data_IF_127125049991
#
_entry.id   IF_127125049991
#
_cell.length_a   1.000
_cell.length_b   1.000
_cell.length_c   1.000
_cell.angle_alpha   90.00
_cell.angle_beta   90.00
_cell.angle_gamma   90.00
#
_symmetry.space_group_name_H-M   'P 1'
#
loop_
_entity.id
_entity.type
_entity.pdbx_description
1 polymer ?
#
# COMPACT_ATOMS: atom_id res chain seq x y z
N UNK A 1 43.44 5.56 24.74
CA UNK A 1 42.76 6.41 24.82
C UNK A 1 42.35 8.08 23.33
N UNK A 2 43.49 7.99 22.85
CA UNK A 2 43.71 8.42 21.42
C UNK A 2 41.98 7.98 20.72
N UNK A 3 42.00 6.60 20.10
CA UNK A 3 41.43 5.96 19.41
C UNK A 3 39.66 5.93 19.96
N UNK A 4 39.37 6.40 20.89
CA UNK A 4 37.92 6.46 21.46
C UNK A 4 37.47 7.90 21.21
N UNK A 5 38.59 8.49 20.85
CA UNK A 5 38.48 9.69 20.60
C UNK A 5 38.03 9.96 19.15
N UNK A 6 38.37 9.59 18.02
CA UNK A 6 38.60 9.02 16.60
C UNK A 6 37.19 8.50 16.26
N UNK A 7 36.99 7.41 17.01
CA UNK A 7 35.79 6.59 16.95
C UNK A 7 34.38 7.47 17.39
N UNK A 8 34.59 8.35 18.39
CA UNK A 8 33.19 9.31 19.04
C UNK A 8 33.24 10.34 18.03
N UNK A 9 34.56 10.70 17.29
CA UNK A 9 34.47 12.43 16.17
C UNK A 9 33.66 11.43 14.71
N UNK A 10 34.13 10.37 14.47
CA UNK A 10 33.62 9.59 13.29
C UNK A 10 31.85 9.33 14.21
N UNK A 11 31.58 8.91 14.88
CA UNK A 11 30.04 8.86 15.45
C UNK A 11 29.65 10.27 15.21
N UNK A 12 29.95 11.08 15.60
CA UNK A 12 29.37 12.77 15.43
C UNK A 12 29.14 13.01 14.15
N UNK A 13 30.50 12.53 13.20
CA UNK A 13 30.36 13.13 11.84
C UNK A 13 29.18 12.92 11.06
N UNK A 14 28.84 11.31 11.51
CA UNK A 14 27.56 10.70 10.31
C UNK A 14 26.72 10.87 11.42
N UNK A 15 26.36 11.07 12.86
CA UNK A 15 25.29 11.16 13.62
C UNK A 15 24.35 12.57 13.34
N UNK A 16 25.17 13.85 13.26
CA UNK A 16 25.01 14.78 13.34
C UNK A 16 24.24 15.18 11.77
N UNK A 17 24.99 15.40 11.27
CA UNK A 17 24.56 15.28 9.82
C UNK A 17 23.40 14.58 9.32
N UNK A 18 23.30 13.22 10.12
CA UNK A 18 21.72 12.46 10.41
C UNK A 18 20.48 12.95 10.56
N UNK A 19 20.87 13.35 11.86
CA UNK A 19 19.69 14.25 12.77
C UNK A 19 19.78 15.74 12.35
N UNK A 20 20.34 16.06 11.80
CA UNK A 20 20.23 17.78 11.18
C UNK A 20 19.27 17.49 10.08
N UNK A 21 19.02 16.53 8.76
CA UNK A 21 18.68 16.22 7.88
C UNK A 21 17.41 15.67 8.03
N UNK A 22 16.89 15.28 9.14
CA UNK A 22 15.80 14.30 9.35
C UNK A 22 14.60 14.77 9.08
N UNK A 23 14.06 13.96 8.24
CA UNK A 23 12.47 14.65 7.28
C UNK A 23 11.67 13.49 7.97
N UNK A 24 10.42 13.24 8.62
CA UNK A 24 9.48 12.52 8.73
C UNK A 24 8.98 11.51 7.54
N UNK A 25 9.03 12.44 6.40
CA UNK A 25 8.42 12.12 5.41
C UNK A 25 9.20 11.77 3.85
N UNK A 26 10.93 12.39 4.32
CA UNK A 26 11.97 11.68 3.49
C UNK A 26 13.31 11.37 5.00
N UNK A 27 13.37 9.82 4.42
CA UNK A 27 14.67 9.88 5.38
C UNK A 27 15.67 10.12 4.12
N UNK A 28 15.85 9.86 3.29
CA UNK A 28 16.83 10.02 2.33
C UNK A 28 17.95 11.10 2.58
N UNK A 29 17.68 12.28 2.74
CA UNK A 29 18.03 13.77 3.01
C UNK A 29 19.05 13.16 4.61
N UNK A 30 18.44 13.00 5.17
CA UNK A 30 19.40 12.13 6.66
C UNK A 30 20.15 10.96 6.09
N UNK A 31 19.90 10.51 5.12
CA UNK A 31 21.09 9.22 5.17
C UNK A 31 21.74 9.80 3.72
N UNK A 32 21.56 10.64 2.94
CA UNK A 32 22.67 11.56 2.46
C UNK A 32 23.39 12.01 2.68
N UNK A 33 22.98 12.86 4.03
CA UNK A 33 23.78 14.12 5.25
C UNK A 33 25.02 12.92 5.85
N UNK A 34 24.46 11.60 6.30
CA UNK A 34 25.58 10.47 7.39
C UNK A 34 26.30 10.32 6.07
N UNK A 35 26.13 10.05 4.72
CA UNK A 35 27.08 9.50 4.17
C UNK A 35 28.23 10.40 3.51
N UNK A 36 27.74 11.79 3.32
CA UNK A 36 28.50 12.50 3.19
C UNK A 36 29.57 13.13 4.37
N UNK A 37 29.01 12.99 5.56
CA UNK A 37 29.75 13.01 6.30
C UNK A 37 30.79 11.57 6.97
N UNK A 38 30.31 10.61 6.64
CA UNK A 38 30.84 9.34 7.08
C UNK A 38 32.34 9.37 5.75
N UNK A 39 31.55 9.77 4.53
CA UNK A 39 33.28 10.18 3.19
C UNK A 39 33.74 10.94 4.01
N UNK A 40 33.67 12.42 4.46
CA UNK A 40 34.52 13.61 4.72
C UNK A 40 35.56 12.88 5.97
N UNK A 41 34.83 12.00 6.90
CA UNK A 41 35.63 11.79 8.05
C UNK A 41 36.44 10.50 7.28
N UNK A 42 36.33 9.45 6.54
CA UNK A 42 36.93 8.30 6.04
C UNK A 42 38.50 9.05 5.56
N UNK A 43 38.12 10.31 4.34
CA UNK A 43 38.88 11.30 3.71
C UNK A 43 39.97 11.88 4.94
N UNK A 44 39.68 12.60 5.75
CA UNK A 44 40.17 13.17 6.51
C UNK A 44 41.03 11.96 7.87
N UNK A 45 40.50 10.91 7.70
CA UNK A 45 41.39 9.44 8.24
C UNK A 45 42.67 8.84 7.48
N UNK A 46 41.88 8.57 6.20
CA UNK A 46 43.34 7.98 5.30
C UNK A 46 44.26 9.47 4.81
N UNK A 47 43.96 10.84 4.97
CA UNK A 47 44.94 11.86 4.47
C UNK A 47 45.91 12.06 6.22
N UNK A 48 45.51 11.71 7.13
CA UNK A 48 46.56 11.46 8.52
C UNK A 48 46.74 10.69 8.63
N UNK A 49 46.79 9.39 8.09
CA UNK A 49 47.17 7.86 8.33
C UNK A 49 48.27 7.60 7.21
N UNK A 50 48.46 8.29 6.25
CA UNK A 50 49.49 8.40 5.20
C UNK A 50 50.87 8.96 5.77
N UNK A 51 50.43 9.53 7.02
CA UNK A 51 52.03 9.83 7.76
C UNK A 51 52.40 9.43 8.62
N UNK A 52 52.11 8.00 8.50
CA UNK A 52 52.31 6.93 9.80
C UNK A 52 52.51 5.51 9.24
N UNK A 53 52.57 5.38 7.62
CA UNK A 53 52.53 4.42 6.78
C UNK A 53 54.09 4.77 5.54
N UNK A 54 55.24 3.87 6.04
CA UNK A 54 56.34 3.79 6.01
C UNK A 54 56.70 3.75 4.76
N UNK A 55 55.97 2.95 3.88
CA UNK A 55 56.08 2.78 2.31
C UNK A 55 55.22 3.39 1.13
N UNK A 56 55.37 4.06 0.29
CA UNK A 56 54.56 3.94 -1.05
C UNK A 56 53.92 3.06 -1.67
N UNK A 57 53.84 1.97 -1.39
CA UNK A 57 53.07 1.32 -1.88
C UNK A 57 51.85 1.21 -0.55
N UNK A 58 52.00 1.20 0.48
CA UNK A 58 50.82 0.90 1.10
C UNK A 58 50.15 2.25 1.45
N UNK A 59 50.83 3.30 0.96
CA UNK A 59 50.17 4.26 0.82
C UNK A 59 48.71 4.41 -0.23
N UNK A 60 49.85 4.30 -1.58
CA UNK A 60 48.79 3.93 -2.50
C UNK A 60 48.01 3.01 -2.94
N UNK A 61 47.77 1.93 -1.94
CA UNK A 61 46.90 0.77 -1.18
C UNK A 61 45.80 0.87 -0.29
N UNK A 62 46.19 1.65 0.26
CA UNK A 62 45.18 2.36 1.70
C UNK A 62 44.23 3.39 0.52
N UNK A 63 45.07 4.60 -0.34
CA UNK A 63 44.26 5.29 -0.86
C UNK A 63 42.71 4.18 -2.17
N UNK A 64 43.66 3.65 -2.75
CA UNK A 64 43.11 2.88 -3.79
C UNK A 64 42.17 2.17 -3.09
N UNK A 65 41.87 1.69 -2.29
CA UNK A 65 41.16 0.49 -1.38
C UNK A 65 40.24 1.60 -0.42
N UNK A 66 40.21 2.91 0.03
CA UNK A 66 39.13 3.63 0.01
C UNK A 66 38.54 4.26 -0.84
N UNK A 67 39.32 4.69 -2.01
CA UNK A 67 38.28 5.16 -2.99
C UNK A 67 37.30 3.88 -3.57
N UNK A 68 38.08 3.06 -3.61
CA UNK A 68 37.01 1.56 -4.22
C UNK A 68 36.13 1.63 -2.94
N UNK A 69 36.08 1.26 -1.92
CA UNK A 69 35.03 1.20 -1.04
C UNK A 69 34.13 2.42 -0.92
N UNK A 70 35.12 3.96 -1.10
CA UNK A 70 33.33 5.15 -1.37
C UNK A 70 32.77 5.02 -2.81
N UNK A 71 33.26 4.49 -4.02
CA UNK A 71 32.95 4.54 -5.05
C UNK A 71 31.75 3.18 -4.89
N UNK A 72 32.17 1.56 -4.49
CA UNK A 72 31.11 0.90 -4.33
C UNK A 72 30.02 1.28 -3.77
N UNK A 73 30.37 1.52 -2.71
CA UNK A 73 29.36 2.42 -1.58
C UNK A 73 28.02 3.11 -1.99
N UNK A 74 28.68 4.32 -2.40
CA UNK A 74 28.01 5.18 -3.35
C UNK A 74 27.35 4.26 -4.46
N UNK A 75 27.41 3.33 -5.76
CA UNK A 75 26.67 2.93 -5.91
C UNK A 75 25.81 2.20 -5.67
N UNK A 76 26.31 1.42 -4.51
CA UNK A 76 25.16 0.54 -3.62
C UNK A 76 23.91 1.93 -3.37
N UNK A 77 24.40 2.68 -2.25
CA UNK A 77 23.51 3.75 -2.19
C UNK A 77 22.29 4.19 -3.13
N UNK A 78 23.28 4.25 -4.32
CA UNK A 78 22.28 4.84 -5.49
C UNK A 78 21.30 4.22 -6.15
N UNK A 79 22.07 2.64 -6.29
CA UNK A 79 20.82 1.43 -6.76
C UNK A 79 19.62 1.49 -5.40
N UNK A 80 20.05 1.21 -4.29
CA UNK A 80 19.16 1.34 -2.96
C UNK A 80 18.66 2.14 -3.23
N UNK A 81 18.86 3.65 -3.11
CA UNK A 81 17.71 4.58 -3.51
C UNK A 81 16.64 4.77 -4.62
N UNK A 82 17.17 4.00 -5.84
CA UNK A 82 16.27 3.95 -6.79
C UNK A 82 15.37 2.68 -6.78
N UNK A 83 15.80 1.04 -5.57
CA UNK A 83 14.75 0.53 -5.88
C UNK A 83 13.78 0.78 -4.56
N UNK A 84 14.25 1.66 -3.32
CA UNK A 84 13.13 2.20 -2.31
C UNK A 84 12.29 3.10 -3.14
N UNK A 85 12.43 3.71 -4.35
CA UNK A 85 12.09 4.88 -5.19
C UNK A 85 10.22 4.14 -5.97
N UNK A 86 11.08 3.27 -6.39
CA UNK A 86 10.36 1.78 -7.32
C UNK A 86 9.20 1.43 -6.46
N UNK A 87 10.12 1.05 -5.14
CA UNK A 87 8.70 0.17 -4.52
C UNK A 87 7.74 1.13 -4.41
N UNK A 88 8.19 2.51 -3.34
CA UNK A 88 7.16 3.67 -3.53
C UNK A 88 6.57 4.03 -4.23
N UNK A 89 6.87 3.68 -5.66
CA UNK A 89 5.63 4.25 -6.66
C UNK A 89 4.95 2.66 -6.81
N UNK A 90 5.22 1.65 -6.35
CA UNK A 90 4.52 0.13 -6.59
C UNK A 90 3.21 0.38 -5.52
N UNK A 91 3.70 0.83 -4.20
CA UNK A 91 2.61 1.07 -3.39
C UNK A 91 1.13 1.75 -3.69
N UNK A 92 1.27 2.26 -4.68
CA UNK A 92 -0.34 2.96 -4.91
C UNK A 92 -0.65 1.37 -5.58
N UNK A 93 -0.13 1.16 -6.87
CA UNK A 93 -0.74 -0.18 -7.74
C UNK A 93 -0.96 -1.21 -6.76
N UNK A 94 -0.27 -1.39 -5.91
CA UNK A 94 -0.28 -2.89 -5.06
C UNK A 94 -1.59 -2.90 -4.00
N UNK A 95 -1.84 -1.28 -3.82
CA UNK A 95 -2.86 -0.99 -2.87
C UNK A 95 -4.04 -1.08 -3.81
N UNK A 96 -4.28 -0.36 -5.51
CA UNK A 96 -5.75 -0.87 -6.06
C UNK A 96 -5.59 -1.99 -6.40
N UNK A 97 -4.19 -3.07 -6.47
CA UNK A 97 -4.89 -4.57 -6.77
C UNK A 97 -5.63 -5.34 -5.68
N UNK A 98 -4.97 -4.94 -4.17
CA UNK A 98 -5.34 -5.58 -3.03
C UNK A 98 -7.05 -5.15 -2.69
N UNK A 99 -7.23 -3.68 -2.59
CA UNK A 99 -8.35 -3.14 -3.23
C UNK A 99 -9.56 -3.91 -3.81
N UNK A 100 -9.43 -4.46 -5.37
CA UNK A 100 -10.28 -4.85 -6.23
C UNK A 100 -10.03 -6.00 -5.60
N UNK A 101 -8.90 -6.86 -5.08
CA UNK A 101 -9.49 -8.07 -4.16
C UNK A 101 -10.15 -8.48 -3.19
N UNK A 102 -9.99 -7.90 -2.00
CA UNK A 102 -10.96 -7.28 -1.20
C UNK A 102 -12.30 -6.90 -0.98
N UNK A 103 -12.85 -6.12 -2.65
CA UNK A 103 -13.90 -5.73 -2.94
C UNK A 103 -14.74 -6.68 -3.51
N UNK A 104 -13.91 -7.84 -4.54
CA UNK A 104 -14.70 -8.97 -5.26
C UNK A 104 -14.69 -10.07 -4.36
N UNK A 105 -13.99 -10.61 -3.36
CA UNK A 105 -13.57 -11.86 -1.99
C UNK A 105 -14.86 -11.54 -1.72
N UNK A 106 -14.56 -10.32 -0.80
CA UNK A 106 -15.22 -9.68 0.66
C UNK A 106 -16.36 -9.27 0.66
N UNK A 107 -16.78 -8.55 -0.45
CA UNK A 107 -17.90 -7.81 -0.60
C UNK A 107 -18.87 -8.42 -1.71
N UNK A 108 -18.43 -8.62 -2.81
CA UNK A 108 -19.38 -9.25 -3.79
C UNK A 108 -19.46 -10.76 -3.63
N UNK A 109 -19.04 -11.52 -3.52
CA UNK A 109 -18.63 -13.19 -3.25
C UNK A 109 -19.43 -13.67 -1.96
N UNK A 110 -18.94 -13.05 -0.99
CA UNK A 110 -19.23 -13.41 0.08
C UNK A 110 -20.47 -12.84 0.41
N UNK A 111 -21.27 -12.22 -0.39
CA UNK A 111 -22.95 -11.42 0.03
C UNK A 111 -23.61 -12.40 -0.95
N UNK A 112 -23.31 -12.58 -2.11
CA UNK A 112 -24.37 -12.57 -3.56
C UNK A 112 -23.82 -14.24 -3.81
N UNK A 113 -22.64 -14.95 -3.22
CA UNK A 113 -22.84 -16.45 -3.62
C UNK A 113 -23.70 -17.03 -2.61
N UNK A 114 -23.46 -17.14 -1.07
CA UNK A 114 -24.93 -17.75 -0.29
C UNK A 114 -25.57 -17.44 -0.58
N UNK A 115 -26.25 -16.08 -1.10
CA UNK A 115 -27.76 -15.71 -1.42
C UNK A 115 -28.28 -17.23 -3.18
N UNK A 116 -27.24 -16.81 -3.63
CA UNK A 116 -27.72 -17.72 -4.93
C UNK A 116 -27.99 -19.07 -4.45
N UNK A 117 -26.87 -19.88 -3.71
CA UNK A 117 -26.92 -21.02 -3.09
C UNK A 117 -28.23 -20.99 -2.49
N UNK A 118 -28.52 -20.30 -1.85
CA UNK A 118 -30.32 -20.48 -0.92
C UNK A 118 -30.87 -20.17 -1.90
N UNK A 119 -31.08 -20.07 -2.91
CA UNK A 119 -32.23 -19.70 -3.69
C UNK A 119 -32.30 -20.78 -5.06
N UNK A 120 -30.90 -21.69 -5.13
CA UNK A 120 -30.94 -22.92 -6.05
C UNK A 120 -31.12 -24.08 -4.79
N UNK A 121 -30.91 -24.05 -3.57
CA UNK A 121 -31.30 -25.47 -2.96
C UNK A 121 -32.48 -25.14 -1.68
N UNK A 122 -33.53 -24.01 -2.94
CA UNK A 122 -35.21 -24.30 -1.99
C UNK A 122 -35.93 -25.31 -2.14
N UNK A 123 -36.04 -26.71 -1.78
CA UNK A 123 -37.10 -27.90 -1.13
C UNK A 123 -38.20 -26.96 -1.62
N UNK A 124 -38.76 -27.97 -2.48
CA UNK A 124 -40.09 -27.25 -3.36
C UNK A 124 -41.68 -27.27 -2.91
N UNK A 125 -41.42 -27.10 -1.75
CA UNK A 125 -43.25 -27.20 -0.45
C UNK A 125 -43.14 -26.03 -0.99
N UNK A 126 -43.56 -25.49 -2.34
CA UNK A 126 -44.97 -24.82 -2.47
C UNK A 126 -45.11 -23.71 -2.49
N UNK A 127 -44.17 -22.29 -2.97
CA UNK A 127 -43.89 -21.58 -3.97
C UNK A 127 -41.87 -21.18 -3.48
N UNK A 128 -41.41 -20.86 -4.31
CA UNK A 128 -39.36 -20.46 -4.67
C UNK A 128 -39.87 -19.39 -4.28
N UNK A 129 -38.83 -18.84 -3.49
CA UNK A 129 -38.56 -17.50 -2.80
C UNK A 129 -38.10 -16.74 -4.15
N UNK A 130 -38.61 -15.65 -4.64
CA UNK A 130 -37.60 -14.90 -5.87
C UNK A 130 -36.27 -14.95 -5.21
N UNK A 131 -35.08 -14.49 -5.89
CA UNK A 131 -33.63 -14.50 -5.61
C UNK A 131 -33.92 -13.01 -4.80
N UNK A 132 -34.62 -12.06 -5.08
CA UNK A 132 -34.37 -10.67 -4.46
C UNK A 132 -35.29 -10.83 -3.01
N UNK A 133 -35.92 -12.03 -2.94
CA UNK A 133 -36.73 -12.33 -1.35
C UNK A 133 -35.81 -12.92 -0.42
N UNK A 134 -34.99 -13.73 -1.13
CA UNK A 134 -33.75 -14.78 -0.95
C UNK A 134 -32.68 -13.53 -0.03
N UNK A 135 -32.14 -12.59 -0.86
CA UNK A 135 -31.51 -11.65 -0.71
C UNK A 135 -31.74 -10.60 0.59
N UNK A 136 -33.61 -10.50 0.60
CA UNK A 136 -33.75 -9.82 1.31
C UNK A 136 -34.01 -9.98 2.79
N UNK A 137 -34.11 -11.55 2.80
CA UNK A 137 -34.31 -12.06 4.07
C UNK A 137 -32.97 -12.09 4.91
N UNK A 138 -32.42 -12.40 4.07
CA UNK A 138 -30.46 -12.49 4.63
C UNK A 138 -30.06 -11.09 5.25
N UNK A 139 -30.10 -10.08 3.89
CA UNK A 139 -29.85 -8.78 4.00
C UNK A 139 -30.31 -7.59 4.60
N UNK A 140 -31.58 -7.62 4.29
CA UNK A 140 -32.50 -6.70 3.92
C UNK A 140 -32.77 -5.72 5.53
N UNK A 141 -32.49 -6.76 6.44
CA UNK A 141 -32.49 -5.61 8.10
C UNK A 141 -31.25 -4.97 7.86
N UNK A 142 -30.54 -5.63 7.06
CA UNK A 142 -29.04 -4.34 7.31
C UNK A 142 -29.00 -3.55 6.01
N UNK A 143 -29.92 -2.86 5.54
CA UNK A 143 -29.47 -2.13 4.85
C UNK A 143 -30.57 -1.01 4.84
N UNK A 144 -29.61 0.04 5.69
CA UNK A 144 -30.58 1.50 5.62
C UNK A 144 -30.23 2.33 4.12
N UNK A 145 -31.43 2.81 3.89
CA UNK A 145 -32.01 3.48 3.06
C UNK A 145 -30.61 3.89 1.73
N UNK A 146 -30.84 2.38 0.91
CA UNK A 146 -30.47 1.90 0.01
C UNK A 146 -28.90 1.29 -0.07
N UNK A 147 -28.14 1.61 1.23
CA UNK A 147 -26.93 1.30 1.24
C UNK A 147 -26.79 0.15 2.33
N UNK A 148 -25.41 -0.77 2.17
CA UNK A 148 -25.26 -1.94 3.19
C UNK A 148 -23.85 -1.93 3.38
N UNK A 149 -23.80 -2.38 4.30
CA UNK A 149 -22.67 -2.49 5.36
C UNK A 149 -22.13 -3.72 5.41
N UNK A 150 -21.61 -4.13 5.00
CA UNK A 150 -21.29 -6.22 5.30
C UNK A 150 -21.07 -6.13 6.53
N UNK A 151 -20.27 -5.80 7.20
CA UNK A 151 -19.44 -5.61 8.12
C UNK A 151 -20.36 -5.17 9.59
N UNK A 152 -21.17 -6.05 10.31
CA UNK A 152 -21.79 -6.20 11.63
C UNK A 152 -21.07 -5.26 12.48
N UNK A 153 -19.97 -5.54 12.55
CA UNK A 153 -19.23 -6.18 13.84
C UNK A 153 -17.51 -5.11 14.17
N UNK A 154 -17.99 -4.23 13.21
CA UNK A 154 -17.02 -3.17 13.69
C UNK A 154 -17.38 -2.24 14.22
N UNK A 155 -17.94 -1.56 15.30
CA UNK A 155 -18.57 -0.36 16.23
C UNK A 155 -17.94 0.46 15.71
N UNK A 156 -16.69 1.06 14.74
CA UNK A 156 -15.91 2.31 14.42
C UNK A 156 -16.33 2.01 12.84
N UNK A 157 -17.40 2.47 12.19
CA UNK A 157 -16.73 2.93 10.90
C UNK A 157 -16.77 4.16 10.85
N UNK A 158 -15.09 4.36 10.53
CA UNK A 158 -14.71 5.77 10.35
C UNK A 158 -14.81 5.71 8.57
N UNK A 159 -15.41 6.31 7.87
CA UNK A 159 -15.51 6.90 6.38
C UNK A 159 -14.03 6.52 5.46
N UNK A 160 -13.00 6.37 6.08
CA UNK A 160 -11.42 6.41 5.89
C UNK A 160 -11.34 5.22 5.53
N UNK A 161 -11.91 4.18 6.40
CA UNK A 161 -11.33 2.69 6.47
C UNK A 161 -12.26 1.52 5.41
N UNK A 162 -13.18 1.89 5.43
CA UNK A 162 -14.11 1.14 4.60
C UNK A 162 -15.13 0.93 2.86
N UNK A 163 -14.86 -0.24 2.51
CA UNK A 163 -15.66 0.04 1.31
C UNK A 163 -17.07 0.05 1.70
N UNK A 164 -17.69 1.36 0.66
CA UNK A 164 -19.00 1.32 0.72
C UNK A 164 -19.69 0.50 -0.39
N UNK A 165 -20.71 0.13 0.10
CA UNK A 165 -22.10 -0.88 -0.87
C UNK A 165 -23.05 -0.11 -0.89
N UNK A 166 -23.58 0.16 -2.19
CA UNK A 166 -24.62 0.65 -2.43
C UNK A 166 -25.70 -0.54 -2.63
N UNK A 167 -27.25 -0.77 -3.01
CA UNK A 167 -27.76 -2.01 -3.36
C UNK A 167 -29.14 -1.22 -3.85
N UNK A 168 -29.51 -1.37 -5.35
CA UNK A 168 -30.53 -1.51 -5.85
C UNK A 168 -31.05 -2.95 -6.27
N UNK A 169 -32.05 -2.66 -6.70
CA UNK A 169 -33.29 -4.18 -6.69
C UNK A 169 -34.39 -3.70 -8.53
N UNK A 170 -33.34 -4.90 -9.33
CA UNK A 170 -34.29 -4.95 -10.78
C UNK A 170 -35.65 -6.22 -10.36
N UNK A 171 -36.72 -5.11 -9.69
CA UNK A 171 -37.87 -6.11 -9.75
C UNK A 171 -37.28 -7.41 -8.63
N UNK A 172 -37.79 -8.43 -9.07
CA UNK A 172 -37.69 -9.59 -8.17
C UNK A 172 -36.51 -10.94 -8.85
N UNK A 173 -35.87 -9.94 -9.99
CA UNK A 173 -35.09 -11.03 -10.61
C UNK A 173 -33.35 -10.50 -10.88
N UNK A 174 -33.45 -9.39 -9.99
CA UNK A 174 -31.78 -9.33 -10.17
C UNK A 174 -31.55 -8.26 -8.77
N UNK A 175 -30.39 -8.24 -8.04
CA UNK A 175 -30.08 -7.47 -7.54
C UNK A 175 -28.45 -6.50 -7.38
N UNK A 176 -28.40 -5.79 -7.80
CA UNK A 176 -27.18 -4.67 -8.08
C UNK A 176 -26.45 -3.85 -7.26
N UNK A 177 -25.17 -4.66 -7.33
CA UNK A 177 -24.32 -3.88 -6.05
C UNK A 177 -23.37 -2.76 -7.02
N UNK A 178 -23.40 -1.84 -6.13
CA UNK A 178 -22.21 -0.68 -6.24
C UNK A 178 -21.06 -0.72 -5.14
N UNK A 179 -20.11 -1.27 -5.12
CA UNK A 179 -19.10 -1.66 -4.48
C UNK A 179 -18.04 -0.50 -4.51
N UNK A 180 -17.59 0.59 -3.50
CA UNK A 180 -16.68 1.55 -3.61
C UNK A 180 -15.58 1.51 -2.75
N UNK A 181 -14.06 1.31 -3.01
CA UNK A 181 -13.39 1.58 -1.54
C UNK A 181 -12.61 2.85 -2.16
N UNK A 182 -13.12 3.29 -0.76
CA UNK A 182 -12.43 4.96 -0.55
C UNK A 182 -10.65 5.35 -0.37
N UNK A 183 -10.28 4.20 -0.35
CA UNK A 183 -8.53 4.01 -0.49
C UNK A 183 -8.32 4.13 -1.42
N UNK A 184 -8.16 3.07 -2.61
CA UNK A 184 -8.21 2.58 -3.37
C UNK A 184 -7.76 3.39 -4.62
N UNK A 185 -7.38 3.86 -6.01
CA UNK A 185 -7.12 4.88 -6.68
C UNK A 185 -8.17 3.90 -7.96
N UNK A 186 -9.19 4.38 -8.51
CA UNK A 186 -9.37 4.15 -9.68
C UNK A 186 -8.97 4.04 -10.95
N UNK A 187 -8.96 3.93 -12.70
CA UNK A 187 -7.73 4.34 -13.24
C UNK A 187 -8.19 5.71 -14.28
N UNK A 188 -9.56 5.78 -13.87
CA UNK A 188 -9.47 7.45 -14.23
C UNK A 188 -9.74 8.52 -12.88
N UNK A 189 -8.89 9.07 -12.70
CA UNK A 189 -8.55 10.18 -11.33
C UNK A 189 -9.74 10.72 -11.76
N UNK A 190 -10.57 11.64 -12.56
CA UNK A 190 -11.50 12.69 -12.52
C UNK A 190 -13.02 12.04 -12.77
N UNK A 191 -13.17 10.25 -12.45
CA UNK A 191 -14.02 10.17 -12.58
C UNK A 191 -14.49 10.05 -10.55
N UNK A 192 -15.77 10.43 -10.52
CA UNK A 192 -16.48 10.81 -9.74
C UNK A 192 -17.56 10.05 -9.01
N UNK A 193 -17.45 8.86 -8.28
CA UNK A 193 -18.29 7.38 -7.50
C UNK A 193 -19.63 8.21 -7.05
N UNK A 194 -20.57 7.10 -7.28
CA UNK A 194 -21.38 6.68 -6.42
C UNK A 194 -21.40 7.88 -4.91
N UNK A 195 -20.77 8.00 -4.13
CA UNK A 195 -20.60 8.31 -3.14
C UNK A 195 -19.85 9.72 -2.75
N UNK A 196 -19.77 10.23 -4.66
CA UNK A 196 -19.04 11.83 -4.61
C UNK A 196 -18.19 11.51 -4.62
N UNK A 197 -16.76 10.68 -4.35
CA UNK A 197 -15.62 10.31 -4.30
C UNK A 197 -14.60 10.52 -5.30
N UNK A 198 -13.87 11.19 -5.75
CA UNK A 198 -13.16 11.71 -7.01
C UNK A 198 -12.10 10.61 -7.35
N UNK A 199 -11.93 9.66 -8.21
CA UNK A 199 -10.60 9.13 -8.16
C UNK A 199 -10.64 7.72 -7.50
N UNK A 200 -11.86 7.17 -7.04
CA UNK A 200 -11.63 6.13 -6.59
C UNK A 200 -12.30 4.62 -6.82
N UNK A 201 -11.66 3.49 -6.73
CA UNK A 201 -11.91 2.47 -6.92
C UNK A 201 -13.62 2.04 -6.66
N UNK A 202 -14.36 1.64 -8.11
CA UNK A 202 -15.59 1.55 -8.03
C UNK A 202 -15.88 0.01 -9.10
N UNK A 203 -16.72 -0.47 -8.16
CA UNK A 203 -17.28 -2.02 -8.80
C UNK A 203 -18.90 -1.61 -9.18
N UNK A 204 -19.35 -2.59 -9.92
CA UNK A 204 -20.76 -2.37 -10.41
C UNK A 204 -20.74 -4.41 -10.37
N UNK A 205 -21.58 -5.02 -9.12
CA UNK A 205 -21.87 -6.33 -9.66
C UNK A 205 -23.30 -6.63 -9.45
N UNK A 206 -23.88 -7.70 -10.08
CA UNK A 206 -25.35 -8.22 -10.22
C UNK A 206 -25.07 -9.62 -10.40
N UNK A 207 -26.46 -10.02 -9.12
CA UNK A 207 -26.68 -11.01 -8.73
C UNK A 207 -27.85 -11.21 -9.80
N UNK A 208 -27.96 -12.51 -10.45
CA UNK A 208 -29.24 -12.90 -10.96
C UNK A 208 -28.86 -14.34 -10.84
N UNK A 209 -30.37 -14.62 -11.54
CA UNK A 209 -30.76 -16.53 -11.46
C UNK A 209 -29.48 -16.85 -12.03
N UNK A 210 -28.70 -16.83 -12.71
CA UNK A 210 -27.16 -17.51 -13.97
C UNK A 210 -26.50 -17.33 -12.95
N UNK A 211 -26.21 -16.46 -11.80
CA UNK A 211 -24.58 -16.12 -11.51
C UNK A 211 -24.39 -14.84 -10.80
N UNK A 212 -23.68 -14.37 -10.31
CA UNK A 212 -22.84 -13.20 -10.03
C UNK A 212 -21.93 -12.58 -11.74
N UNK A 213 -22.27 -11.50 -12.17
CA UNK A 213 -21.17 -10.85 -12.50
C UNK A 213 -21.02 -9.64 -12.06
N UNK A 214 -19.68 -9.45 -12.50
CA UNK A 214 -18.95 -7.99 -11.77
C UNK A 214 -18.47 -7.30 -12.82
N UNK A 215 -18.15 -5.59 -13.11
CA UNK A 215 -17.61 -5.52 -13.53
C UNK A 215 -16.75 -3.98 -12.80
N UNK A 216 -15.42 -3.89 -13.18
CA UNK A 216 -14.94 -2.57 -12.30
C UNK A 216 -15.31 -1.39 -13.39
N UNK A 217 -15.55 -0.35 -12.95
CA UNK A 217 -16.12 0.98 -13.65
C UNK A 217 -15.15 1.96 -13.83
N UNK A 218 -14.37 1.77 -12.72
CA UNK A 218 -13.53 3.09 -12.90
C UNK A 218 -12.37 2.25 -12.34
#
# INVERSE_FOLDING_TARGET
>A
MKYFVWIGTGAMCVGIPFMVLFDPHDMWGSVTGGIIGAAGYLIVLVVRSQRHLPSRLEKSAVVSLTLLFLTAYGAYTATFHEMSSYQRNLLPQIRTYLGSGIIVSDKIYASMLPVLRTFHHQTDNGRKKSLVAVFRERYGPSIADGSFNTYPHHDTVTPETDALTFVSFSGDTAVHYICIDTVARGYNNEFVNASGHTGKLQFAATLSRNGVRYERIN
#
